data_IF_573753255134
#
_entry.id   IF_573753255134
#
_cell.length_a   1.000
_cell.length_b   1.000
_cell.length_c   1.000
_cell.angle_alpha   90.00
_cell.angle_beta   90.00
_cell.angle_gamma   90.00
#
_symmetry.space_group_name_H-M   'P 1'
#
loop_
_entity.id
_entity.type
_entity.pdbx_description
1 polymer ?
#
# COMPACT_ATOMS: atom_id res chain seq x y z
N UNK A 1 -3.72 3.34 15.77
CA UNK A 1 -3.79 4.73 14.89
C UNK A 1 -4.83 4.80 13.98
N UNK A 2 -5.13 4.02 12.58
CA UNK A 2 -6.07 3.62 11.95
C UNK A 2 -7.52 4.00 12.49
N UNK A 3 -8.06 2.94 13.58
CA UNK A 3 -9.23 3.41 14.12
C UNK A 3 -9.32 4.95 14.75
N UNK A 4 -8.49 5.42 15.64
CA UNK A 4 -8.31 6.88 16.30
C UNK A 4 -8.59 7.69 15.18
N UNK A 5 -7.76 7.66 14.36
CA UNK A 5 -7.84 8.71 13.44
C UNK A 5 -9.21 9.41 12.50
N UNK A 6 -9.55 7.68 12.57
CA UNK A 6 -10.96 7.47 11.29
C UNK A 6 -12.40 7.73 12.22
N UNK A 7 -12.04 7.57 13.61
CA UNK A 7 -12.76 7.59 14.84
C UNK A 7 -14.14 6.48 14.70
N UNK A 8 -13.42 5.40 14.55
CA UNK A 8 -14.05 4.37 14.67
C UNK A 8 -13.44 3.87 13.43
N UNK A 9 -14.72 2.52 12.55
CA UNK A 9 -14.15 1.39 11.19
C UNK A 9 -15.24 1.70 9.88
N UNK A 10 -16.49 1.93 10.60
CA UNK A 10 -17.80 1.90 10.10
C UNK A 10 -17.22 2.16 8.51
N UNK A 11 -16.78 3.17 7.97
CA UNK A 11 -16.63 3.58 6.52
C UNK A 11 -15.46 3.46 6.33
N UNK A 12 -14.51 2.73 6.76
CA UNK A 12 -13.24 2.33 6.11
C UNK A 12 -13.07 1.19 5.22
N UNK A 13 -12.27 0.67 4.25
CA UNK A 13 -12.11 -0.35 3.79
C UNK A 13 -10.36 -0.25 3.67
N UNK A 14 -10.22 -1.34 3.33
CA UNK A 14 -8.27 -1.61 2.90
C UNK A 14 -8.34 -1.94 1.67
N UNK A 15 -7.97 -1.20 1.23
CA UNK A 15 -7.30 -1.82 -0.53
C UNK A 15 -5.54 -2.29 -0.40
N UNK A 16 -5.16 -3.55 -0.28
CA UNK A 16 -3.79 -3.81 -0.40
C UNK A 16 -3.69 -3.73 -2.00
N UNK A 17 -2.13 -2.84 -2.25
CA UNK A 17 -1.50 -3.11 -3.34
C UNK A 17 -1.16 -4.53 -4.15
N UNK A 18 -0.65 -4.88 -4.77
CA UNK A 18 0.18 -6.04 -5.05
C UNK A 18 1.67 -6.00 -5.03
N UNK A 19 2.18 -6.83 -4.85
CA UNK A 19 2.36 -8.28 -4.07
C UNK A 19 2.01 -8.46 -2.91
N UNK A 20 2.75 -7.77 -1.67
CA UNK A 20 2.68 -7.84 -0.29
C UNK A 20 1.67 -6.78 0.55
N UNK A 21 1.40 -5.68 -0.29
CA UNK A 21 0.64 -5.20 0.29
C UNK A 21 -0.93 -5.89 0.78
N UNK A 22 -1.20 -6.62 0.24
CA UNK A 22 -2.75 -7.43 0.42
C UNK A 22 -2.22 -7.92 1.65
N UNK A 23 -1.49 -8.99 2.02
CA UNK A 23 -1.30 -9.77 3.27
C UNK A 23 -1.29 -8.68 4.38
N UNK A 24 -0.71 -7.75 4.17
CA UNK A 24 -0.27 -7.03 5.03
C UNK A 24 -2.09 -6.07 5.64
N UNK A 25 -2.86 -5.70 4.05
CA UNK A 25 -4.04 -5.17 4.42
C UNK A 25 -4.91 -6.31 5.28
N UNK A 26 -4.46 -7.64 4.61
CA UNK A 26 -5.58 -8.28 5.65
C UNK A 26 -5.25 -8.81 6.92
N UNK A 27 -3.74 -8.89 7.57
CA UNK A 27 -3.45 -9.04 9.05
C UNK A 27 -3.56 -7.15 9.36
N UNK A 28 -3.96 -6.45 8.68
CA UNK A 28 -4.36 -5.07 9.06
C UNK A 28 -6.26 -5.46 9.61
N UNK A 29 -6.75 -6.15 8.89
CA UNK A 29 -8.41 -6.19 8.94
C UNK A 29 -8.49 -7.18 10.03
N UNK A 30 -7.94 -8.33 9.87
CA UNK A 30 -7.49 -9.05 11.06
C UNK A 30 -7.90 -8.23 12.70
N UNK A 31 -6.60 -7.70 12.99
CA UNK A 31 -6.08 -7.24 13.99
C UNK A 31 -7.31 -6.23 14.51
N UNK A 32 -7.61 -5.08 13.24
CA UNK A 32 -8.65 -4.08 13.70
C UNK A 32 -10.47 -5.01 14.06
N UNK A 33 -10.71 -5.85 13.18
CA UNK A 33 -11.57 -7.23 14.18
C UNK A 33 -11.33 -7.85 15.59
N UNK A 34 -10.32 -7.59 16.17
CA UNK A 34 -10.31 -8.26 17.73
C UNK A 34 -10.55 -7.43 17.80
N UNK A 35 -10.37 -6.04 17.92
CA UNK A 35 -10.30 -4.45 18.77
C UNK A 35 -11.72 -4.07 18.88
N UNK A 36 -12.21 -4.02 17.79
CA UNK A 36 -13.59 -3.51 17.36
C UNK A 36 -14.63 -4.15 16.90
N UNK A 37 -14.31 -5.40 16.52
CA UNK A 37 -15.83 -6.46 16.81
C UNK A 37 -16.38 -6.65 15.10
N UNK A 38 -15.75 -5.39 14.12
CA UNK A 38 -16.46 -5.43 13.23
C UNK A 38 -15.18 -6.44 11.82
N UNK A 39 -15.81 -6.87 11.02
CA UNK A 39 -14.89 -7.49 9.99
C UNK A 39 -15.00 -5.88 8.84
N UNK A 40 -13.91 -5.49 8.24
CA UNK A 40 -13.71 -4.72 7.19
C UNK A 40 -13.18 -5.34 6.30
N UNK A 41 -13.87 -5.25 4.74
CA UNK A 41 -13.70 -5.19 3.52
C UNK A 41 -12.51 -5.07 2.85
N UNK A 42 -11.45 -5.76 2.40
CA UNK A 42 -10.31 -5.85 1.84
C UNK A 42 -10.67 -5.90 0.65
N UNK A 43 -10.14 -5.09 -0.27
CA UNK A 43 -9.51 -5.54 -1.90
C UNK A 43 -8.23 -5.49 -1.96
N UNK A 44 -8.31 -5.42 -3.29
CA UNK A 44 -6.53 -5.89 -3.83
C UNK A 44 -6.88 -4.70 -5.09
N UNK A 45 -5.68 -4.35 -5.09
CA UNK A 45 -5.47 -3.60 -6.59
C UNK A 45 -3.91 -4.30 -7.17
N UNK A 46 -4.17 -4.75 -8.72
CA UNK A 46 -3.12 -5.13 -9.33
C UNK A 46 -2.33 -4.05 -9.96
N UNK A 47 -0.95 -3.51 -9.32
CA UNK A 47 -0.46 -2.34 -10.08
C UNK A 47 0.72 -2.86 -10.77
N UNK A 48 1.23 -3.62 -11.74
CA UNK A 48 2.18 -4.15 -12.51
C UNK A 48 3.15 -2.75 -13.17
N UNK A 49 4.02 -2.52 -12.18
CA UNK A 49 5.09 -1.50 -12.86
C UNK A 49 5.50 -1.94 -13.94
N UNK A 50 5.76 -1.59 -15.24
CA UNK A 50 6.15 -2.03 -16.42
C UNK A 50 8.14 -1.90 -16.46
N UNK A 51 8.81 -3.03 -15.75
CA UNK A 51 10.24 -3.07 -15.88
C UNK A 51 11.32 -3.18 -16.80
N UNK A 52 10.23 -3.12 -18.11
CA UNK A 52 11.60 -3.85 -19.37
C UNK A 52 12.19 -3.12 -20.18
N UNK A 53 12.28 -1.17 -19.95
CA UNK A 53 12.97 -0.33 -20.40
C UNK A 53 14.11 -0.07 -19.65
N UNK A 54 15.24 -0.42 -19.46
CA UNK A 54 16.70 0.11 -19.43
C UNK A 54 16.59 1.28 -20.76
N UNK A 55 15.49 2.30 -20.81
CA UNK A 55 15.89 3.41 -21.62
C UNK A 55 15.06 4.26 -20.87
N UNK A 56 15.51 5.95 -20.85
CA UNK A 56 15.24 6.91 -20.04
C UNK A 56 14.49 7.36 -19.73
N UNK A 57 13.20 6.88 -20.58
CA UNK A 57 11.29 7.17 -20.90
C UNK A 57 10.86 6.19 -21.04
N UNK A 58 10.25 5.66 -19.99
CA UNK A 58 9.35 4.97 -19.57
C UNK A 58 8.98 4.68 -17.71
N UNK A 59 8.40 5.74 -16.93
CA UNK A 59 8.00 5.53 -15.56
C UNK A 59 6.73 5.12 -15.00
N UNK A 60 5.88 4.89 -15.99
CA UNK A 60 4.49 4.50 -15.41
C UNK A 60 3.71 3.09 -14.99
N UNK A 61 3.44 2.97 -13.99
CA UNK A 61 2.68 1.67 -13.43
C UNK A 61 1.57 1.42 -14.07
N UNK A 62 1.47 0.38 -14.73
CA UNK A 62 -0.32 -0.10 -15.47
C UNK A 62 -0.75 -0.85 -14.85
N UNK A 63 -1.90 -0.55 -14.30
CA UNK A 63 -3.08 -1.44 -13.36
C UNK A 63 -3.71 -2.70 -14.43
N UNK A 64 -3.21 -3.56 -14.24
CA UNK A 64 -3.40 -4.76 -14.91
C UNK A 64 -4.70 -5.48 -14.25
N UNK A 65 -5.44 -5.36 -13.05
CA UNK A 65 -6.62 -5.81 -12.22
C UNK A 65 -7.15 -5.40 -11.26
N UNK A 66 -8.15 -5.52 -10.56
CA UNK A 66 -8.33 -5.24 -9.34
C UNK A 66 -9.58 -6.41 -8.84
N UNK A 67 -9.41 -6.48 -7.79
CA UNK A 67 -10.61 -7.51 -6.98
C UNK A 67 -10.90 -6.44 -5.99
N UNK A 68 -11.81 -5.99 -5.99
CA UNK A 68 -12.63 -4.69 -5.47
C UNK A 68 -14.31 -4.52 -5.41
N UNK A 69 -14.98 -6.07 -4.63
CA UNK A 69 -16.07 -6.43 -4.99
C UNK A 69 -17.59 -5.21 -3.92
N UNK A 70 -17.33 -4.39 -3.66
CA UNK A 70 -17.77 -3.37 -2.60
C UNK A 70 -17.25 -1.68 -3.08
N UNK A 71 -18.26 -0.91 -2.81
CA UNK A 71 -18.70 0.34 -3.01
C UNK A 71 -17.57 1.38 -2.72
N UNK A 72 -16.68 2.06 -3.34
CA UNK A 72 -16.08 3.10 -2.69
C UNK A 72 -16.44 4.35 -2.43
N UNK A 73 -17.68 4.37 -2.66
CA UNK A 73 -18.55 6.04 -2.71
C UNK A 73 -18.61 6.42 -1.32
N UNK A 74 -18.07 7.34 -1.22
CA UNK A 74 -18.54 8.13 0.60
C UNK A 74 -17.57 7.08 1.74
N UNK A 75 -16.45 6.00 1.09
CA UNK A 75 -15.63 5.30 2.12
C UNK A 75 -14.41 6.00 2.42
N UNK A 76 -14.09 5.57 3.56
CA UNK A 76 -12.54 5.93 3.42
C UNK A 76 -11.71 4.43 2.95
N UNK A 77 -10.91 5.13 2.05
CA UNK A 77 -9.79 3.98 1.41
C UNK A 77 -9.22 3.72 1.82
N UNK A 78 -8.14 3.65 2.72
CA UNK A 78 -6.92 2.98 2.92
C UNK A 78 -6.00 2.26 2.14
N UNK A 79 -4.71 3.02 1.01
CA UNK A 79 -4.26 1.93 0.42
C UNK A 79 -3.48 1.30 1.55
N UNK A 80 -2.92 -0.06 1.03
CA UNK A 80 -1.98 -0.91 1.71
C UNK A 80 -0.62 -0.89 1.07
N UNK A 81 0.56 -0.79 1.72
CA UNK A 81 1.96 -0.94 0.67
C UNK A 81 2.62 -1.11 1.64
N UNK A 82 3.70 -2.36 0.94
CA UNK A 82 4.82 -2.46 2.39
C UNK A 82 6.15 -1.64 2.45
N UNK A 83 6.41 -0.97 1.31
CA UNK A 83 7.48 -0.03 1.20
C UNK A 83 6.94 1.28 0.28
N UNK A 84 6.65 2.54 1.09
CA UNK A 84 6.89 3.71 0.24
C UNK A 84 7.90 4.59 0.04
N UNK A 85 8.59 3.97 -1.01
CA UNK A 85 10.10 4.73 -2.07
C UNK A 85 9.47 6.28 -3.04
N UNK A 86 9.65 5.71 -4.19
CA UNK A 86 9.27 7.26 -4.95
C UNK A 86 7.82 7.70 -4.76
N UNK A 87 6.90 7.02 -4.59
CA UNK A 87 5.11 7.63 -4.36
C UNK A 87 4.91 6.99 -5.88
N UNK A 88 5.44 6.59 -6.64
CA UNK A 88 4.74 6.26 -8.46
C UNK A 88 3.80 4.97 -8.76
N UNK A 89 3.79 4.10 -7.59
CA UNK A 89 2.91 3.13 -7.00
C UNK A 89 1.55 3.41 -6.75
N UNK A 90 1.78 4.09 -5.83
CA UNK A 90 0.97 4.83 -4.76
C UNK A 90 -0.20 5.86 -5.83
N UNK A 91 0.76 6.73 -6.60
CA UNK A 91 -0.36 7.64 -7.71
C UNK A 91 -0.85 6.47 -8.63
N UNK A 92 -0.46 5.55 -8.98
CA UNK A 92 -1.36 4.83 -10.18
C UNK A 92 -2.33 4.25 -9.35
N UNK A 93 -2.16 3.91 -7.64
CA UNK A 93 -3.63 3.44 -7.11
C UNK A 93 -4.47 3.89 -6.47
N UNK A 94 -4.07 5.56 -6.42
CA UNK A 94 -5.01 7.41 -6.25
C UNK A 94 -5.66 7.01 -7.38
N UNK A 95 -5.03 7.17 -8.73
CA UNK A 95 -5.77 6.77 -10.31
C UNK A 95 -6.87 5.85 -10.19
N UNK A 96 -6.64 4.27 -9.52
CA UNK A 96 -7.39 3.22 -10.31
C UNK A 96 -8.50 3.57 -9.16
N UNK A 97 -8.16 4.03 -7.68
CA UNK A 97 -9.33 3.95 -6.82
C UNK A 97 -10.44 4.94 -7.47
N UNK A 98 -9.66 6.40 -8.00
CA UNK A 98 -10.54 7.25 -8.62
C UNK A 98 -11.85 7.14 -9.69
N UNK A 99 -11.05 5.98 -10.65
CA UNK A 99 -11.60 5.34 -11.62
C UNK A 99 -13.09 4.82 -11.06
N UNK A 100 -12.83 3.80 -10.35
CA UNK A 100 -13.46 3.14 -9.62
C UNK A 100 -14.67 3.86 -8.61
N UNK A 101 -14.96 5.55 -7.94
CA UNK A 101 -15.49 5.58 -6.90
C UNK A 101 -15.00 6.73 -6.70
N UNK A 102 -15.83 7.36 -5.82
CA UNK A 102 -15.80 8.69 -5.38
C UNK A 102 -15.74 8.24 -3.59
N UNK A 103 -14.57 7.74 -2.98
CA UNK A 103 -14.46 7.96 -1.85
C UNK A 103 -13.95 9.32 -1.01
N UNK A 104 -14.75 9.03 0.28
CA UNK A 104 -14.29 10.70 1.42
C UNK A 104 -13.02 10.96 1.24
N UNK A 105 -12.15 9.91 1.26
CA UNK A 105 -11.11 10.02 1.47
C UNK A 105 -9.79 8.84 0.95
N UNK A 106 -8.98 9.42 0.43
CA UNK A 106 -7.89 8.39 0.61
C UNK A 106 -7.24 8.38 1.52
N UNK A 107 -6.37 7.40 2.10
CA UNK A 107 -5.16 7.31 3.17
C UNK A 107 -4.24 6.07 2.64
N UNK A 108 -3.07 6.55 3.18
CA UNK A 108 -1.89 5.24 2.95
C UNK A 108 -1.50 5.09 3.98
N UNK A 109 -1.38 3.36 4.12
CA UNK A 109 -0.77 2.49 5.34
C UNK A 109 0.23 1.92 4.93
N UNK A 110 1.44 1.91 5.73
CA UNK A 110 2.46 1.37 4.59
C UNK A 110 3.18 0.64 6.00
N UNK A 111 4.26 0.19 5.77
CA UNK A 111 4.81 -0.99 7.13
C UNK A 111 6.26 -0.07 6.97
N UNK A 112 6.92 -0.26 5.91
CA UNK A 112 8.05 0.73 5.86
C UNK A 112 8.37 2.47 4.67
N UNK A 113 8.44 3.64 5.70
CA UNK A 113 8.87 4.70 4.68
C UNK A 113 10.39 4.83 4.55
N UNK A 114 10.64 4.58 3.63
CA UNK A 114 11.90 4.40 3.24
C UNK A 114 12.20 6.24 2.72
N UNK A 115 11.75 6.86 2.38
CA UNK A 115 12.04 8.66 1.58
C UNK A 115 12.40 8.13 0.38
N UNK A 116 12.79 9.35 -0.44
CA UNK A 116 13.26 9.68 -1.40
C UNK A 116 12.23 9.72 -2.39
N UNK A 117 11.05 10.48 -1.99
CA UNK A 117 9.62 11.00 -2.56
C UNK A 117 10.04 11.73 -3.89
N UNK A 118 9.72 11.21 -4.66
CA UNK A 118 9.74 11.89 -6.37
C UNK A 118 8.13 12.56 -6.60
N UNK A 119 7.02 12.10 -5.52
CA UNK A 119 5.70 12.74 -5.78
C UNK A 119 5.31 13.31 -4.37
N UNK A 120 4.66 14.35 -4.39
CA UNK A 120 4.52 14.61 -2.92
C UNK A 120 3.46 13.75 -1.85
N UNK A 121 3.43 12.88 -2.07
CA UNK A 121 2.94 11.77 -1.56
C UNK A 121 3.57 11.19 -0.43
N UNK A 122 2.92 10.83 0.59
CA UNK A 122 3.01 10.87 2.20
C UNK A 122 2.50 9.88 3.36
N UNK A 123 2.63 9.31 3.57
CA UNK A 123 1.53 7.61 4.21
C UNK A 123 1.51 8.53 5.45
N UNK A 124 -0.09 8.56 5.18
CA UNK A 124 -0.79 8.68 6.60
C UNK A 124 -0.23 7.83 7.93
N UNK A 125 -0.22 6.58 8.10
CA UNK A 125 0.37 5.77 8.88
C UNK A 125 1.59 5.34 8.15
N UNK A 126 2.78 5.02 9.17
CA UNK A 126 4.10 4.17 8.54
C UNK A 126 4.24 3.44 10.17
N UNK A 127 4.80 1.96 9.46
CA UNK A 127 5.40 0.79 10.87
C UNK A 127 6.37 1.56 11.26
N UNK A 128 7.50 1.48 9.78
CA UNK A 128 8.90 2.40 10.92
C UNK A 128 9.65 3.18 9.53
N UNK A 129 9.71 4.77 9.74
CA UNK A 129 10.62 5.33 8.94
C UNK A 129 12.20 4.63 9.11
N UNK A 130 12.52 4.54 7.89
CA UNK A 130 14.17 3.96 7.64
C UNK A 130 14.55 4.61 6.34
N UNK A 131 15.76 5.62 6.77
CA UNK A 131 16.38 6.22 6.06
C UNK A 131 17.22 5.58 5.74
N UNK A 132 17.16 5.67 4.46
CA UNK A 132 18.42 4.77 3.15
C UNK A 132 18.93 5.46 2.06
N UNK A 133 20.30 5.16 1.37
CA UNK A 133 20.43 5.64 0.31
C UNK A 133 19.68 5.20 -0.98
N UNK A 134 19.76 6.15 -2.16
CA UNK A 134 19.33 5.32 -3.59
C UNK A 134 19.92 3.93 -4.00
N UNK A 135 21.05 3.57 -3.02
CA UNK A 135 21.48 2.54 -3.18
C UNK A 135 21.44 1.51 -2.66
N UNK A 136 20.82 1.22 -1.33
CA UNK A 136 20.08 0.70 -0.71
C UNK A 136 18.42 0.03 -0.97
N UNK A 137 18.43 -1.40 -0.76
CA UNK A 137 17.06 -1.64 -0.96
C UNK A 137 16.23 -1.93 0.32
N UNK A 138 14.84 -1.80 0.12
CA UNK A 138 13.89 -2.45 1.45
C UNK A 138 13.31 -4.06 0.95
N UNK A 139 13.86 -5.16 1.17
CA UNK A 139 13.17 -6.08 0.95
C UNK A 139 12.13 -6.51 2.22
N UNK A 140 10.76 -6.79 1.69
CA UNK A 140 10.03 -6.73 2.98
C UNK A 140 9.70 -8.81 2.50
N UNK A 141 9.27 -9.70 3.76
CA UNK A 141 9.34 -10.70 3.75
C UNK A 141 8.22 -11.41 4.48
N UNK A 142 7.01 -11.93 3.80
CA UNK A 142 5.59 -11.80 4.71
C UNK A 142 5.67 -13.69 4.49
N UNK A 143 5.63 -13.97 5.72
CA UNK A 143 4.86 -15.77 5.94
C UNK A 143 4.19 -15.69 4.71
N UNK A 144 3.14 -15.17 4.57
CA UNK A 144 2.23 -15.66 3.28
C UNK A 144 2.57 -16.39 2.19
N UNK A 145 3.99 -15.61 2.02
CA UNK A 145 4.64 -15.38 0.63
C UNK A 145 6.08 -16.28 0.55
N UNK A 146 6.90 -15.59 1.53
CA UNK A 146 8.23 -15.94 1.48
C UNK A 146 8.18 -16.90 3.22
N UNK A 147 7.85 -17.36 3.74
CA UNK A 147 7.87 -18.79 4.88
C UNK A 147 8.33 -18.18 5.66
N UNK A 148 8.70 -16.56 6.19
CA UNK A 148 9.42 -15.76 6.95
C UNK A 148 8.68 -14.17 7.13
N UNK A 149 8.42 -14.08 8.34
CA UNK A 149 8.46 -12.39 8.77
C UNK A 149 9.49 -11.65 8.51
N UNK A 150 10.02 -10.81 7.38
CA UNK A 150 11.56 -10.25 8.04
C UNK A 150 11.79 -8.57 7.40
N UNK A 151 11.88 -7.59 7.61
CA UNK A 151 12.28 -6.48 6.63
C UNK A 151 13.79 -6.28 6.54
N UNK A 152 14.62 -6.96 5.52
CA UNK A 152 15.94 -6.64 5.19
C UNK A 152 16.39 -5.30 4.50
N UNK A 153 17.45 -4.55 5.01
CA UNK A 153 17.95 -3.12 4.67
C UNK A 153 19.42 -3.93 3.56
N UNK A 154 19.40 -3.86 2.30
CA UNK A 154 20.92 -4.09 1.93
C UNK A 154 20.82 -3.34 0.71
N UNK A 155 22.22 -3.42 0.36
CA UNK A 155 22.61 -3.01 -1.45
C UNK A 155 22.04 -3.46 -2.65
N UNK A 156 21.46 -2.48 -3.53
CA UNK A 156 20.59 -2.82 -4.35
C UNK A 156 22.17 -4.16 -5.32
N UNK A 157 22.45 -4.86 -5.32
CA UNK A 157 23.21 -6.16 -6.33
C UNK A 157 22.73 -5.55 -7.60
N UNK A 158 23.97 -4.69 -8.07
CA UNK A 158 24.45 -4.49 -9.63
C UNK A 158 24.00 -5.93 -10.48
#
# INVERSE_FOLDING_TARGET
EIIERNKGVDNVVLVGIRTRGVPIAERLAAAINEIEKVELPVGMLDITLYRDDLSTLAYNPICHGTEIDFDLNGKTVILVDDVLYTGRTIRCALDAVIDMGRPKAIQLAVLIDRGHRELPIRADFAGKNVPTSHKEAINVYLAEQDGTDEVVIGDVED
#
